data_IF_669725044198
#
_entry.id   IF_669725044198
#
_cell.length_a   1.000
_cell.length_b   1.000
_cell.length_c   1.000
_cell.angle_alpha   90.00
_cell.angle_beta   90.00
_cell.angle_gamma   90.00
#
_symmetry.space_group_name_H-M   'P 1'
#
loop_
_entity.id
_entity.type
_entity.pdbx_description
1 polymer ?
#
# COMPACT_ATOMS: atom_id res chain seq x y z
N UNK A 1 16.82 2.84 11.26
CA UNK A 1 17.38 1.44 11.24
C UNK A 1 17.74 1.08 9.51
N UNK A 2 18.84 0.73 9.31
CA UNK A 2 19.12 0.32 7.89
C UNK A 2 18.48 -0.95 7.49
N UNK A 3 18.16 -1.43 6.19
CA UNK A 3 16.92 -1.84 5.66
C UNK A 3 17.29 -3.53 5.91
N UNK A 4 15.70 -3.98 6.52
CA UNK A 4 16.16 -5.50 6.84
C UNK A 4 16.19 -5.80 5.21
N UNK A 5 16.78 -6.89 5.45
CA UNK A 5 16.90 -8.15 3.95
C UNK A 5 15.22 -8.45 3.97
N UNK A 6 14.67 -7.84 3.01
CA UNK A 6 12.67 -8.42 2.69
C UNK A 6 12.14 -7.05 3.36
N UNK A 7 12.28 -6.09 3.15
CA UNK A 7 11.70 -4.42 3.96
C UNK A 7 11.00 -4.66 2.28
N UNK A 8 9.97 -3.25 1.60
CA UNK A 8 9.52 -3.00 0.44
C UNK A 8 9.89 -2.15 0.24
N UNK A 9 11.32 -1.51 0.76
CA UNK A 9 11.99 -0.50 0.36
C UNK A 9 13.59 -1.60 -0.23
N UNK A 10 13.89 -2.14 0.17
CA UNK A 10 15.05 -3.29 -0.10
C UNK A 10 14.32 -3.96 -1.95
N UNK A 11 12.83 -4.05 -1.79
CA UNK A 11 12.59 -4.89 -3.08
C UNK A 11 12.71 -3.72 -4.37
N UNK A 12 12.06 -2.16 -3.50
CA UNK A 12 12.55 -1.19 -4.81
C UNK A 12 13.74 -1.16 -5.07
N UNK A 13 14.52 -0.94 -4.49
CA UNK A 13 15.83 -0.89 -4.70
C UNK A 13 16.74 -1.78 -5.76
N UNK A 14 15.97 -2.73 -4.82
CA UNK A 14 16.33 -4.59 -6.37
C UNK A 14 16.01 -4.51 -7.40
N UNK A 15 14.58 -3.95 -7.85
CA UNK A 15 13.97 -4.13 -8.85
C UNK A 15 14.14 -2.58 -9.77
N UNK A 16 14.37 -1.74 -9.74
CA UNK A 16 13.99 -0.27 -10.44
C UNK A 16 15.14 0.56 -10.03
N UNK A 17 16.28 -0.01 -9.08
CA UNK A 17 17.69 0.73 -9.49
C UNK A 17 17.78 1.38 -8.08
N UNK A 18 18.88 1.81 -7.43
CA UNK A 18 19.34 2.86 -5.97
C UNK A 18 18.09 3.63 -6.09
N UNK A 19 18.13 4.32 -5.05
CA UNK A 19 17.17 5.25 -4.68
C UNK A 19 17.22 6.96 -5.53
N UNK A 20 16.59 7.47 -5.86
CA UNK A 20 16.67 8.72 -6.87
C UNK A 20 17.67 8.27 -8.04
N UNK A 21 17.57 7.37 -8.72
CA UNK A 21 17.39 6.68 -9.81
C UNK A 21 16.57 7.16 -10.63
N UNK A 22 16.53 7.21 -12.35
CA UNK A 22 15.30 7.55 -12.84
C UNK A 22 13.88 6.44 -12.87
N UNK A 23 14.75 5.04 -12.82
CA UNK A 23 13.58 3.88 -12.89
C UNK A 23 12.88 3.52 -11.21
N UNK A 24 14.15 4.23 -10.32
CA UNK A 24 13.10 4.47 -8.52
C UNK A 24 12.13 5.24 -8.75
N UNK A 25 12.26 6.76 -9.06
CA UNK A 25 11.90 7.55 -9.05
C UNK A 25 10.21 7.34 -9.75
N UNK A 26 10.66 7.00 -10.77
CA UNK A 26 9.32 6.48 -12.01
C UNK A 26 8.21 5.80 -10.92
N UNK A 27 8.65 4.71 -10.65
CA UNK A 27 8.57 3.66 -9.83
C UNK A 27 7.97 3.94 -8.21
N UNK A 28 8.16 4.85 -7.58
CA UNK A 28 7.89 5.51 -6.58
C UNK A 28 6.58 6.18 -6.97
N UNK A 29 6.72 6.81 -7.81
CA UNK A 29 5.25 8.06 -8.55
C UNK A 29 4.29 7.36 -8.69
N UNK A 30 4.56 6.10 -9.30
CA UNK A 30 3.46 4.96 -9.79
C UNK A 30 3.00 4.82 -8.32
N UNK A 31 3.83 3.77 -7.11
CA UNK A 31 3.22 3.81 -6.09
C UNK A 31 2.58 4.86 -5.24
N UNK A 32 3.38 5.62 -4.91
CA UNK A 32 2.31 7.09 -4.81
C UNK A 32 0.81 7.43 -4.96
N UNK A 33 0.92 7.90 -6.49
CA UNK A 33 -0.43 7.78 -6.67
C UNK A 33 -1.90 6.68 -6.79
N UNK A 34 -0.24 5.31 -6.87
CA UNK A 34 -2.11 4.40 -7.13
C UNK A 34 -2.53 4.11 -5.51
N UNK A 35 -1.49 4.14 -4.50
CA UNK A 35 -2.12 3.81 -2.98
C UNK A 35 -2.84 4.98 -2.58
N UNK A 36 -2.45 6.38 -3.16
CA UNK A 36 -3.24 7.10 -2.62
C UNK A 36 -4.60 7.33 -3.32
N UNK A 37 -4.57 6.75 -4.91
CA UNK A 37 -6.10 6.50 -5.38
C UNK A 37 -6.97 5.43 -4.40
N UNK A 38 -6.68 4.34 -4.41
CA UNK A 38 -6.96 3.32 -3.38
C UNK A 38 -7.36 3.20 -2.30
N UNK A 39 -6.38 4.61 -1.37
CA UNK A 39 -6.62 4.97 0.03
C UNK A 39 -8.34 5.38 -0.49
N UNK A 40 -8.66 6.69 -0.53
CA UNK A 40 -9.68 7.35 -1.09
C UNK A 40 -10.91 6.51 -1.67
N UNK A 41 -10.50 5.41 -2.56
CA UNK A 41 -11.25 4.49 -3.41
C UNK A 41 -11.99 3.17 -1.83
N UNK A 42 -11.33 2.75 -1.06
CA UNK A 42 -11.22 2.41 0.05
C UNK A 42 -12.12 2.92 1.52
N UNK A 43 -12.08 4.16 1.16
CA UNK A 43 -12.72 5.44 2.22
C UNK A 43 -13.87 5.29 1.92
N UNK A 44 -14.24 6.04 0.50
CA UNK A 44 -15.61 5.81 -0.20
C UNK A 44 -16.10 4.34 -0.09
N UNK A 45 -16.04 3.27 -0.55
CA UNK A 45 -16.43 2.05 -0.58
C UNK A 45 -16.47 1.00 0.80
N UNK A 46 -15.92 1.28 2.02
CA UNK A 46 -16.17 1.16 3.48
C UNK A 46 -15.41 -0.45 3.26
N UNK A 47 -14.38 -0.95 2.82
CA UNK A 47 -13.82 -1.86 2.55
C UNK A 47 -12.79 -2.30 3.80
N UNK A 48 -13.06 -3.44 4.32
CA UNK A 48 -12.81 -4.07 5.40
C UNK A 48 -11.53 -5.39 5.54
N UNK A 49 -11.70 -5.78 4.86
CA UNK A 49 -10.26 -6.76 4.66
C UNK A 49 -8.59 -6.20 4.04
N UNK A 50 -7.95 -5.66 5.13
CA UNK A 50 -7.06 -4.90 4.35
C UNK A 50 -5.60 -5.48 5.16
N UNK A 51 -5.33 -6.60 5.25
CA UNK A 51 -3.69 -7.01 5.86
C UNK A 51 -3.02 -6.66 4.50
N UNK A 52 -1.58 -7.37 5.15
CA UNK A 52 -0.63 -7.11 4.16
C UNK A 52 -0.94 -8.23 2.74
N UNK A 53 -1.02 -9.21 2.81
CA UNK A 53 -1.77 -10.09 1.69
C UNK A 53 -2.47 -9.92 0.37
N UNK A 54 -2.78 -8.59 0.92
CA UNK A 54 -4.16 -8.27 -0.06
C UNK A 54 -3.88 -6.58 -1.10
N UNK A 55 -2.49 -6.75 -0.94
CA UNK A 55 -1.74 -5.63 -1.80
C UNK A 55 -0.26 -6.16 -2.48
N UNK A 56 -0.82 -5.90 -3.90
CA UNK A 56 0.11 -6.14 -5.11
C UNK A 56 0.87 -5.25 -5.04
N UNK A 57 2.14 -5.48 -5.91
CA UNK A 57 2.85 -4.47 -6.91
C UNK A 57 3.35 -4.63 -8.29
N UNK A 58 2.94 -4.07 -9.27
CA UNK A 58 3.05 -4.25 -10.24
C UNK A 58 4.53 -4.10 -10.98
N UNK A 59 4.68 -4.67 -11.94
CA UNK A 59 6.71 -4.30 -12.35
C UNK A 59 6.76 -2.93 -12.86
N UNK A 60 5.15 -2.10 -12.71
CA UNK A 60 6.09 -0.55 -13.18
C UNK A 60 5.98 0.32 -11.80
N UNK A 61 5.66 -0.45 -10.74
CA UNK A 61 5.61 0.27 -9.20
C UNK A 61 3.90 0.53 -8.81
N UNK A 62 2.97 -0.01 -9.54
CA UNK A 62 1.40 0.62 -9.01
C UNK A 62 1.46 -0.53 -7.93
N UNK A 63 0.94 0.22 -6.64
CA UNK A 63 -0.20 -0.72 -5.77
C UNK A 63 -1.01 -1.24 -6.21
N UNK A 64 -1.69 -2.40 -6.24
CA UNK A 64 -2.61 -2.63 -6.60
C UNK A 64 -3.28 -3.29 -5.52
N UNK A 65 -4.75 -2.97 -4.72
CA UNK A 65 -5.59 -3.37 -3.44
C UNK A 65 -6.19 -5.02 -4.63
N UNK A 66 -6.05 -5.66 -3.65
CA UNK A 66 -6.69 -7.00 -4.25
C UNK A 66 -7.62 -7.84 -3.07
N UNK A 67 -8.79 -7.89 -3.77
CA UNK A 67 -9.22 -8.32 -2.37
C UNK A 67 -10.50 -6.96 -1.80
N UNK A 68 -11.89 -7.66 -2.70
CA UNK A 68 -12.89 -6.49 -2.32
C UNK A 68 -14.11 -7.18 -1.48
N UNK A 69 -13.56 -8.32 -0.73
CA UNK A 69 -14.62 -9.11 -0.13
C UNK A 69 -15.72 -9.05 0.63
N UNK A 70 -15.71 -7.70 0.73
CA UNK A 70 -16.28 -6.59 2.04
C UNK A 70 -17.01 -5.39 1.68
N UNK A 71 -17.76 -5.23 0.40
CA UNK A 71 -17.87 -3.79 0.23
C UNK A 71 -19.09 -3.58 0.66
N UNK A 72 -19.18 -2.56 1.31
CA UNK A 72 -21.14 -2.24 1.90
C UNK A 72 -21.12 -2.65 3.32
N UNK A 73 -20.25 -2.91 4.41
CA UNK A 73 -20.04 -3.71 5.53
C UNK A 73 -20.95 -5.18 5.86
N UNK A 74 -21.16 -5.99 4.41
CA UNK A 74 -21.62 -7.11 5.10
C UNK A 74 -20.31 -7.91 5.21
N UNK A 75 -20.45 -7.84 6.79
CA UNK A 75 -19.53 -8.80 7.41
C UNK A 75 -20.40 -10.30 7.67
N UNK A 76 -19.67 -11.36 8.11
CA UNK A 76 -20.28 -11.97 8.55
C UNK A 76 -20.67 -12.28 10.22
N UNK A 77 -21.81 -11.84 10.55
CA UNK A 77 -22.29 -11.82 11.78
C UNK A 77 -22.66 -10.75 12.45
N UNK A 78 -23.26 -9.53 11.51
CA UNK A 78 -23.79 -8.06 11.98
C UNK A 78 -23.34 -7.33 12.79
N UNK A 79 -21.84 -7.52 13.20
CA UNK A 79 -21.24 -6.55 13.99
C UNK A 79 -20.65 -5.26 12.93
N UNK A 80 -21.32 -4.10 13.34
CA UNK A 80 -20.94 -2.87 12.73
C UNK A 80 -19.71 -2.42 13.34
N UNK A 81 -18.54 -2.77 13.65
CA UNK A 81 -16.91 -2.33 14.32
C UNK A 81 -16.54 -1.53 13.11
N UNK A 82 -16.83 -0.16 13.23
CA UNK A 82 -16.28 0.82 12.93
C UNK A 82 -15.22 0.87 13.09
N UNK A 83 -14.17 0.22 12.49
CA UNK A 83 -12.48 0.67 12.39
C UNK A 83 -12.46 2.45 12.32
N UNK A 84 -11.77 2.33 13.06
CA UNK A 84 -11.64 4.28 12.38
C UNK A 84 -10.92 4.48 11.78
N UNK A 85 -10.05 4.14 11.19
CA UNK A 85 -8.98 4.37 10.58
C UNK A 85 -9.17 3.54 8.65
N UNK A 86 -9.42 4.33 8.45
CA UNK A 86 -9.93 3.63 6.53
C UNK A 86 -8.67 3.54 5.48
N UNK A 87 -7.24 3.67 6.16
CA UNK A 87 -6.24 3.63 5.79
C UNK A 87 -5.02 3.30 6.51
N UNK A 88 -4.86 2.18 6.40
CA UNK A 88 -3.16 1.99 7.19
C UNK A 88 -2.18 2.03 6.18
N UNK A 89 -1.58 3.31 6.54
CA UNK A 89 -0.39 3.41 6.17
C UNK A 89 0.90 3.20 6.83
N UNK A 90 1.62 1.78 6.76
CA UNK A 90 2.58 1.09 7.44
C UNK A 90 4.17 1.99 7.11
N UNK A 91 5.29 1.86 7.71
CA UNK A 91 5.80 2.12 8.03
C UNK A 91 7.00 2.37 7.02
N UNK A 92 6.85 0.48 6.48
CA UNK A 92 7.46 0.26 5.31
C UNK A 92 6.66 0.91 4.24
N UNK A 93 5.41 1.29 3.72
CA UNK A 93 5.05 2.40 2.56
C UNK A 93 6.10 3.36 3.07
N UNK A 94 5.76 4.26 4.15
CA UNK A 94 6.17 5.24 4.29
C UNK A 94 7.71 5.84 3.83
N UNK A 95 8.40 4.53 4.49
CA UNK A 95 9.96 4.10 3.92
C UNK A 95 10.22 4.29 2.69
N UNK A 96 9.34 3.78 1.65
CA UNK A 96 9.31 3.66 0.13
C UNK A 96 8.75 5.50 -0.27
N UNK A 97 8.20 5.65 0.13
CA UNK A 97 8.03 7.37 -0.01
C UNK A 97 8.51 8.49 0.20
N UNK A 98 9.71 7.97 1.06
CA UNK A 98 11.02 8.84 1.50
C UNK A 98 10.42 9.30 2.46
N UNK A 99 9.45 9.05 2.97
CA UNK A 99 9.60 9.51 4.61
C UNK A 99 10.35 9.30 5.89
N UNK A 100 10.36 9.68 6.96
CA UNK A 100 11.56 9.33 8.05
C UNK A 100 11.13 7.53 8.53
N UNK A 101 12.11 6.86 8.30
CA UNK A 101 11.84 5.35 9.16
C UNK A 101 12.30 5.24 10.50
#
# INVERSE_FOLDING_TARGET
MDGFPGSLLAHFEKTYGPQGSPGFRAAQDNYIESLAAYSIVCWLLGIKDRHNGNIMLDTAGHVIHIDYGFVFGSAPGNQFSMERAPFKLTVEMAAVMGGPG
#
